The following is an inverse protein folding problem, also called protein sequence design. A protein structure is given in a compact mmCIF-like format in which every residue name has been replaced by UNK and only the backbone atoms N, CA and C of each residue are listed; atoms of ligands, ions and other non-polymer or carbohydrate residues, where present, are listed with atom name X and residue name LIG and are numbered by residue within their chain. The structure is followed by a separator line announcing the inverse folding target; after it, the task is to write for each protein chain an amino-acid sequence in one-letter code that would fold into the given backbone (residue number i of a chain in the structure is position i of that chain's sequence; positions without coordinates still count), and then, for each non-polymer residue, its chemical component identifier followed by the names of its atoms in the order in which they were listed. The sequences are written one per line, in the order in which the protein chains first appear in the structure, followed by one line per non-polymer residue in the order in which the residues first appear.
data_IF_045988985653
#
_entry.id   IF_045988985653
#
_cell.length_a   1.000
_cell.length_b   1.000
_cell.length_c   1.000
_cell.angle_alpha   90.00
_cell.angle_beta   90.00
_cell.angle_gamma   90.00
#
_symmetry.space_group_name_H-M   'P 1'
#
loop_
_entity.id
_entity.type
_entity.pdbx_description
1 polymer ?
#
# COMPACT_ATOMS: atom_id res chain seq x y z
N UNK A 1 -7.71 -16.36 46.08
CA UNK A 1 -6.52 -15.79 45.31
C UNK A 1 -7.22 -15.23 44.06
N UNK A 2 -7.47 -14.23 43.99
CA UNK A 2 -7.82 -13.18 42.40
C UNK A 2 -6.81 -12.89 41.53
N UNK A 3 -6.44 -14.49 40.82
CA UNK A 3 -5.51 -13.72 39.28
C UNK A 3 -6.22 -13.37 38.60
N UNK A 4 -7.93 -13.01 38.36
CA UNK A 4 -8.55 -12.19 37.42
C UNK A 4 -8.31 -10.85 37.52
N UNK A 5 -8.46 -10.20 38.86
CA UNK A 5 -8.14 -8.77 39.40
C UNK A 5 -6.72 -7.97 38.92
N UNK A 6 -5.99 -8.73 38.91
CA UNK A 6 -4.52 -8.83 38.49
C UNK A 6 -4.58 -8.67 36.90
N UNK A 7 -5.02 -8.96 35.78
CA UNK A 7 -5.96 -9.01 34.53
C UNK A 7 -6.51 -7.34 34.61
N UNK A 8 -7.79 -7.39 35.41
CA UNK A 8 -8.65 -6.14 35.69
C UNK A 8 -7.53 -4.88 35.86
N UNK A 9 -6.61 -5.48 36.55
CA UNK A 9 -5.79 -4.19 36.92
C UNK A 9 -4.75 -3.67 36.10
N UNK A 10 -4.17 -4.58 35.36
CA UNK A 10 -3.23 -3.84 34.20
C UNK A 10 -4.01 -3.69 32.52
N UNK A 11 -5.57 -3.69 32.59
CA UNK A 11 -6.09 -3.12 31.58
C UNK A 11 -6.21 -1.61 31.85
N UNK A 12 -6.49 -1.30 32.39
CA UNK A 12 -6.29 0.33 32.96
C UNK A 12 -5.34 1.48 31.93
N UNK A 13 -3.96 0.41 31.99
CA UNK A 13 -2.71 0.83 30.86
C UNK A 13 -2.93 0.64 29.39
N UNK A 14 -3.98 -0.46 29.12
CA UNK A 14 -3.99 -0.85 27.81
C UNK A 14 -5.14 0.68 27.17
N UNK A 15 -5.56 1.15 27.97
CA UNK A 15 -6.21 2.55 27.33
C UNK A 15 -5.10 3.57 26.92
N UNK A 16 -3.89 2.87 26.52
CA UNK A 16 -3.14 3.97 25.56
C UNK A 16 -3.32 3.95 24.46
N UNK A 17 -4.21 5.23 24.30
CA UNK A 17 -4.28 6.16 22.93
C UNK A 17 -4.47 5.26 21.72
N UNK A 18 -5.06 4.63 21.23
CA UNK A 18 -5.38 3.83 20.05
C UNK A 18 -5.57 5.16 18.70
N UNK A 19 -5.26 5.22 17.80
CA UNK A 19 -5.36 5.97 16.61
C UNK A 19 -6.03 5.60 16.11
N UNK A 20 -7.08 6.07 15.88
CA UNK A 20 -7.70 5.47 14.25
C UNK A 20 -7.65 6.34 13.32
N UNK A 21 -7.02 6.23 12.12
CA UNK A 21 -6.95 7.23 10.69
C UNK A 21 -7.75 6.58 9.46
N UNK A 22 -8.56 7.68 9.27
CA UNK A 22 -8.46 7.84 7.05
C UNK A 22 -8.04 8.40 6.84
N UNK A 23 -7.36 7.84 5.69
CA UNK A 23 -6.52 8.45 4.48
C UNK A 23 -7.95 8.29 2.87
N UNK A 24 -7.09 9.71 1.83
CA UNK A 24 -7.50 9.41 0.98
C UNK A 24 -6.55 9.99 0.14
N UNK A 25 -5.65 9.95 -0.90
CA UNK A 25 -4.43 9.43 -1.51
C UNK A 25 -4.31 9.78 -3.17
N UNK A 26 -3.42 10.34 -3.59
CA UNK A 26 -2.94 9.95 -5.22
C UNK A 26 -1.92 9.33 -5.03
N UNK A 27 -1.52 8.40 -6.16
CA UNK A 27 -0.75 7.62 -6.40
C UNK A 27 -0.51 7.19 -7.56
N UNK A 28 1.08 7.03 -8.04
CA UNK A 28 1.29 7.09 -9.39
C UNK A 28 1.73 5.53 -9.08
N UNK A 29 1.30 4.63 -9.95
CA UNK A 29 2.07 3.45 -10.28
C UNK A 29 2.68 3.42 -11.42
N UNK A 30 3.83 2.36 -11.20
CA UNK A 30 4.67 1.85 -12.08
C UNK A 30 5.35 0.28 -12.15
N UNK A 31 4.65 -0.03 -12.78
CA UNK A 31 5.54 -1.69 -12.85
C UNK A 31 6.17 -2.27 -13.97
N UNK A 32 7.18 -2.76 -13.74
CA UNK A 32 8.47 -3.01 -14.60
C UNK A 32 8.84 -4.23 -14.55
N UNK A 33 8.99 -5.29 -15.69
CA UNK A 33 8.78 -6.66 -15.41
C UNK A 33 10.75 -6.34 -16.55
N UNK A 34 11.17 -7.38 -15.29
CA UNK A 34 12.94 -7.31 -15.58
C UNK A 34 13.01 -8.26 -16.99
N UNK A 35 12.03 -8.38 -17.89
CA UNK A 35 12.53 -8.27 -19.09
C UNK A 35 13.28 -7.38 -20.23
N UNK A 36 13.18 -7.78 -21.21
CA UNK A 36 13.11 -6.34 -22.40
C UNK A 36 12.08 -5.32 -22.70
N UNK A 37 11.49 -5.53 -21.72
CA UNK A 37 10.08 -4.42 -21.83
C UNK A 37 9.94 -3.15 -20.61
N UNK A 38 10.92 -2.32 -20.76
CA UNK A 38 10.76 -1.30 -19.67
C UNK A 38 9.92 -0.04 -20.06
N UNK A 39 8.18 -0.55 -20.21
CA UNK A 39 7.26 -0.03 -20.12
C UNK A 39 6.66 1.01 -19.36
N UNK A 40 7.18 1.72 -18.61
CA UNK A 40 7.21 2.68 -17.65
C UNK A 40 6.45 3.98 -18.04
N UNK A 41 4.83 3.59 -17.78
CA UNK A 41 4.39 4.45 -17.90
C UNK A 41 3.38 4.79 -16.45
N UNK A 42 3.52 5.92 -16.00
CA UNK A 42 3.54 5.92 -14.18
C UNK A 42 1.82 6.17 -14.65
N UNK A 43 0.92 5.39 -14.06
CA UNK A 43 -0.50 5.50 -13.90
C UNK A 43 -1.06 6.12 -12.85
N UNK A 44 -1.54 7.38 -12.67
CA UNK A 44 -2.29 7.86 -11.81
C UNK A 44 -3.48 7.22 -11.12
N UNK A 45 -3.60 7.03 -9.84
CA UNK A 45 -4.81 6.54 -9.41
C UNK A 45 -5.16 6.78 -8.46
N UNK A 46 -6.61 6.86 -7.24
CA UNK A 46 -6.76 7.15 -5.76
C UNK A 46 -6.49 5.83 -5.06
N UNK A 47 -6.21 6.41 -3.63
CA UNK A 47 -5.88 5.87 -2.73
C UNK A 47 -7.18 6.11 -1.64
N UNK A 48 -7.98 4.93 -1.20
CA UNK A 48 -8.20 5.38 0.09
C UNK A 48 -7.82 4.20 1.07
N UNK A 49 -7.85 4.59 2.21
CA UNK A 49 -6.72 3.75 3.54
C UNK A 49 -7.83 3.78 5.05
N UNK A 50 -7.61 2.73 5.83
CA UNK A 50 -8.05 3.14 7.04
C UNK A 50 -6.68 2.71 7.97
N UNK A 51 -6.08 2.80 8.52
CA UNK A 51 -5.18 2.59 9.87
C UNK A 51 -5.21 2.34 11.54
N UNK A 52 -5.48 1.18 11.62
CA UNK A 52 -5.11 1.98 13.48
C UNK A 52 -3.84 1.24 13.49
N UNK A 53 -3.61 2.71 14.74
CA UNK A 53 -1.96 2.68 15.75
C UNK A 53 -2.48 2.52 17.04
N UNK A 54 -1.21 1.71 17.20
CA UNK A 54 -1.00 1.83 18.73
C UNK A 54 0.47 1.48 19.47
N UNK A 55 0.75 2.53 19.84
CA UNK A 55 2.44 2.52 20.00
C UNK A 55 3.45 3.17 18.82
N UNK A 56 4.67 2.39 18.63
CA UNK A 56 4.88 1.74 17.37
C UNK A 56 4.72 1.35 16.27
N UNK A 57 3.26 0.45 16.68
CA UNK A 57 2.61 -0.33 15.43
C UNK A 57 1.60 0.46 15.03
N UNK A 58 1.13 0.20 13.70
CA UNK A 58 0.13 0.64 13.06
C UNK A 58 -0.05 -0.28 11.64
N UNK A 59 -1.64 -0.83 11.96
CA UNK A 59 -1.99 -1.99 11.13
C UNK A 59 -3.20 -1.51 10.27
N UNK A 60 -2.72 -0.77 8.95
CA UNK A 60 -4.05 -0.50 7.83
C UNK A 60 -4.31 -1.25 6.87
N UNK A 61 -5.44 -0.81 5.88
CA UNK A 61 -5.44 -1.28 4.70
C UNK A 61 -6.47 -0.51 4.09
N UNK A 62 -6.70 -0.56 2.94
CA UNK A 62 -6.98 0.18 1.92
C UNK A 62 -7.53 0.03 0.42
N UNK A 63 -8.46 0.23 -0.62
CA UNK A 63 -8.12 0.27 -1.72
C UNK A 63 -7.43 1.58 -2.67
N UNK A 64 -6.86 0.74 -3.88
CA UNK A 64 -6.25 1.44 -4.67
C UNK A 64 -7.21 1.42 -6.02
N UNK A 65 -7.29 2.53 -6.79
CA UNK A 65 -7.79 2.59 -8.23
C UNK A 65 -7.07 3.04 -8.97
N UNK A 66 -7.17 2.62 -9.83
CA UNK A 66 -6.39 3.56 -11.20
C UNK A 66 -6.90 2.88 -12.35
N UNK A 67 -7.38 4.49 -13.66
CA UNK A 67 -7.88 3.75 -14.95
C UNK A 67 -6.99 2.86 -15.90
N UNK A 68 -7.79 1.76 -16.13
CA UNK A 68 -7.01 0.38 -16.86
C UNK A 68 -7.53 0.47 -18.04
N UNK A 69 -7.34 0.44 -19.26
CA UNK A 69 -7.46 0.07 -20.66
C UNK A 69 -7.73 -1.42 -20.90
N UNK A 70 -9.16 -2.21 -20.55
CA UNK A 70 -9.30 -3.44 -20.32
C UNK A 70 -9.24 -4.11 -19.07
N UNK A 71 -10.80 -4.66 -19.54
CA UNK A 71 -11.34 -5.98 -18.86
C UNK A 71 -11.03 -6.65 -17.44
N UNK A 72 -9.53 -5.96 -16.52
CA UNK A 72 -9.83 -6.24 -14.79
C UNK A 72 -10.18 -5.30 -14.11
N UNK A 73 -10.93 -5.87 -12.67
CA UNK A 73 -10.90 -5.16 -12.04
C UNK A 73 -10.01 -3.61 -12.32
N UNK A 74 -10.34 -2.61 -12.19
CA UNK A 74 -9.36 -1.46 -12.07
C UNK A 74 -9.04 -0.74 -11.04
N UNK A 75 -9.26 -1.93 -9.45
CA UNK A 75 -8.73 -1.76 -8.02
C UNK A 75 -7.68 -2.81 -7.61
N UNK A 76 -7.15 -2.69 -6.41
CA UNK A 76 -6.39 -3.66 -5.93
C UNK A 76 -6.98 -2.65 -4.18
N UNK A 77 -6.95 -4.19 -3.84
CA UNK A 77 -7.20 -4.18 -1.88
C UNK A 77 -5.87 -4.79 -1.47
N UNK A 78 -5.69 -3.95 -0.56
CA UNK A 78 -4.34 -4.38 0.01
C UNK A 78 -4.45 -4.09 1.73
N UNK A 79 -3.49 -4.68 2.56
CA UNK A 79 -3.23 -4.63 3.87
C UNK A 79 -1.60 -4.73 4.33
N UNK A 80 -1.41 -3.64 5.10
CA UNK A 80 -0.13 -3.57 5.49
C UNK A 80 0.06 -3.55 6.97
N UNK A 81 1.28 -3.72 7.67
CA UNK A 81 1.98 -3.59 8.96
C UNK A 81 3.28 -2.60 8.72
N UNK A 82 2.53 -1.57 9.68
CA UNK A 82 3.83 -0.56 9.62
C UNK A 82 4.24 -0.16 11.07
N UNK A 83 5.64 -0.12 10.84
CA UNK A 83 6.65 0.55 12.02
C UNK A 83 6.67 2.15 11.84
N UNK A 84 6.29 2.75 13.11
CA UNK A 84 6.30 4.44 12.96
C UNK A 84 7.34 4.44 14.37
N UNK A 85 8.13 5.70 13.84
CA UNK A 85 8.58 6.25 15.05
C UNK A 85 7.65 6.60 16.03
N UNK A 86 7.84 6.68 17.41
CA UNK A 86 7.20 7.28 18.86
C UNK A 86 6.98 8.72 19.16
N UNK A 87 7.52 9.37 18.53
CA UNK A 87 7.66 10.88 18.87
C UNK A 87 7.56 12.25 17.49
N UNK A 88 7.17 12.90 17.99
CA UNK A 88 7.34 14.22 17.26
C UNK A 88 5.87 14.08 16.03
N UNK A 89 6.23 15.19 15.26
CA UNK A 89 5.12 15.32 14.11
C UNK A 89 5.65 14.59 12.96
N UNK A 90 6.93 14.65 13.01
CA UNK A 90 7.18 14.01 11.33
C UNK A 90 7.28 12.10 12.34
N UNK A 91 6.45 11.71 11.81
CA UNK A 91 6.67 10.35 11.94
C UNK A 91 6.64 9.45 10.62
N UNK A 92 7.87 9.23 10.36
CA UNK A 92 7.89 7.90 9.20
C UNK A 92 7.71 6.42 9.62
N UNK A 93 6.89 5.88 8.28
CA UNK A 93 6.50 4.60 8.68
C UNK A 93 7.05 3.55 7.81
N UNK A 94 7.45 2.52 8.10
CA UNK A 94 8.36 1.45 7.25
C UNK A 94 7.33 -0.46 7.63
N UNK A 95 6.83 -0.60 6.65
CA UNK A 95 6.71 -2.29 6.69
C UNK A 95 6.27 -2.87 5.42
N UNK A 96 6.04 -4.21 5.59
CA UNK A 96 5.10 -5.05 5.03
C UNK A 96 3.71 -5.02 4.71
N UNK A 97 3.92 -5.50 3.18
CA UNK A 97 1.93 -4.97 2.55
C UNK A 97 2.03 -5.86 1.74
N UNK A 98 0.64 -6.64 1.72
CA UNK A 98 0.16 -8.10 1.00
C UNK A 98 -0.79 -7.36 -0.01
N UNK A 99 -0.79 -7.71 -0.76
CA UNK A 99 -2.14 -7.15 -2.01
C UNK A 99 -3.01 -8.24 -2.45
N UNK A 100 -4.33 -7.86 -3.51
CA UNK A 100 -4.75 -8.71 -4.51
C UNK A 100 -4.83 -7.56 -5.46
N UNK A 101 -4.40 -6.98 -6.37
CA UNK A 101 -4.39 -6.41 -7.40
C UNK A 101 -5.54 -7.06 -8.69
N UNK A 102 -5.91 -6.09 -9.26
CA UNK A 102 -6.58 -5.85 -10.64
C UNK A 102 -6.01 -5.61 -12.12
N UNK A 103 -5.06 -4.68 -11.04
CA UNK A 103 -4.26 -3.66 -11.82
C UNK A 103 -3.45 -4.28 -13.07
N UNK A 104 -3.76 -3.71 -14.92
CA UNK A 104 -2.88 -4.62 -15.37
C UNK A 104 -1.03 -4.11 -15.32
N UNK A 105 -0.53 -5.17 -15.54
CA UNK A 105 1.14 -5.27 -14.82
C UNK A 105 2.34 -5.23 -16.09
N UNK A 106 1.57 -5.54 -17.69
CA UNK A 106 1.93 -5.15 -18.65
C UNK A 106 0.95 -4.33 -19.40
N UNK A 107 1.35 -3.07 -20.11
CA UNK A 107 0.42 -2.69 -20.79
C UNK A 107 1.72 -3.15 -22.07
N UNK A 108 1.36 -2.94 -23.44
CA UNK A 108 1.70 -3.37 -24.82
C UNK A 108 2.27 -1.84 -25.14
N UNK A 109 3.30 -1.62 -25.40
CA UNK A 109 3.67 -0.10 -26.42
C UNK A 109 3.13 -0.23 -27.32
N UNK A 110 2.69 1.03 -27.53
CA UNK A 110 1.64 1.53 -28.65
C UNK A 110 2.37 1.70 -29.56
N UNK A 111 2.19 0.18 -30.49
CA UNK A 111 3.00 -0.02 -31.59
C UNK A 111 3.35 -1.11 -31.80
N UNK A 112 2.78 -2.39 -32.13
CA UNK A 112 2.76 -3.46 -32.83
C UNK A 112 2.95 -4.69 -32.30
N UNK A 113 2.45 -4.75 -30.93
CA UNK A 113 2.22 -6.20 -30.57
C UNK A 113 0.91 -6.93 -30.32
N UNK A 114 0.79 -8.01 -31.06
CA UNK A 114 -0.86 -8.59 -31.14
C UNK A 114 -1.60 -8.43 -29.30
N UNK A 115 -2.89 -7.99 -28.96
CA UNK A 115 -2.99 -7.66 -27.85
C UNK A 115 -2.83 -9.05 -26.87
N UNK A 116 -3.10 -10.41 -28.00
CA UNK A 116 -3.30 -11.46 -27.32
C UNK A 116 -1.97 -11.59 -26.71
N UNK A 117 -0.42 -11.23 -26.74
CA UNK A 117 0.58 -10.97 -26.21
C UNK A 117 0.22 -10.96 -24.54
N UNK A 118 0.16 -9.23 -24.59
CA UNK A 118 -0.19 -8.62 -23.25
C UNK A 118 -1.35 -9.37 -22.43
N UNK A 119 -1.95 -9.57 -23.18
CA UNK A 119 -3.36 -10.59 -22.30
C UNK A 119 -2.68 -12.13 -21.86
N UNK A 120 -2.35 -12.50 -22.28
CA UNK A 120 -1.37 -14.23 -22.15
C UNK A 120 -0.07 -13.85 -21.35
N UNK A 121 0.49 -12.58 -20.67
CA UNK A 121 1.36 -12.26 -20.11
C UNK A 121 0.59 -11.99 -18.55
N UNK A 122 -0.25 -11.29 -18.88
CA UNK A 122 -1.37 -10.79 -17.75
C UNK A 122 -2.37 -12.00 -17.02
N UNK A 123 -2.39 -12.64 -17.87
CA UNK A 123 -2.91 -13.89 -17.12
C UNK A 123 -2.08 -14.75 -16.47
N UNK A 124 -1.05 -14.62 -17.18
CA UNK A 124 0.47 -15.42 -16.60
C UNK A 124 0.91 -14.77 -14.88
N UNK A 125 0.73 -13.74 -14.59
CA UNK A 125 0.54 -13.04 -13.58
C UNK A 125 -0.53 -13.23 -12.32
N UNK A 126 -0.06 -13.75 -10.80
CA UNK A 126 -0.81 -13.78 -10.01
C UNK A 126 -1.48 -12.64 -9.30
N UNK A 127 -2.54 -12.47 -9.30
CA UNK A 127 -2.89 -11.05 -8.81
C UNK A 127 -2.89 -10.98 -7.10
N UNK A 128 -2.15 -11.72 -6.36
CA UNK A 128 -1.94 -11.69 -5.29
C UNK A 128 -0.24 -10.70 -5.59
N UNK A 129 0.15 -10.23 -4.79
CA UNK A 129 1.51 -9.68 -4.36
C UNK A 129 2.09 -9.53 -2.84
N UNK A 130 3.20 -9.49 -2.43
CA UNK A 130 4.24 -8.69 -1.79
C UNK A 130 5.11 -7.64 -1.93
N UNK A 131 4.57 -6.87 -1.22
CA UNK A 131 5.30 -5.86 -0.73
C UNK A 131 5.88 -4.98 0.58
N UNK A 132 7.05 -3.98 0.15
CA UNK A 132 7.37 -3.12 1.46
C UNK A 132 7.17 -1.92 1.22
N UNK A 133 6.67 -1.15 1.99
CA UNK A 133 5.63 -0.10 2.00
C UNK A 133 6.62 1.34 3.18
N UNK A 134 6.94 2.04 2.48
CA UNK A 134 7.40 3.01 3.21
C UNK A 134 6.74 4.75 3.32
N UNK A 135 6.43 5.55 4.25
CA UNK A 135 6.17 6.98 4.14
C UNK A 135 7.58 7.61 5.02
N UNK A 136 8.19 8.27 4.19
CA UNK A 136 9.62 8.94 4.93
C UNK A 136 9.16 10.50 4.70
N UNK A 137 8.24 11.08 4.34
CA UNK A 137 7.63 12.19 4.57
C UNK A 137 6.23 12.37 5.12
N UNK A 138 6.03 11.08 6.23
CA UNK A 138 4.99 11.51 7.04
C UNK A 138 4.74 12.56 8.15
N UNK A 139 3.60 13.21 8.52
CA UNK A 139 3.66 14.55 9.26
C UNK A 139 1.94 14.18 9.78
N UNK A 140 1.71 13.82 10.95
CA UNK A 140 0.96 13.52 12.13
C UNK A 140 0.71 15.19 13.00
N UNK A 141 0.07 15.59 12.73
CA UNK A 141 -0.62 17.08 13.11
C UNK A 141 -2.21 16.05 14.47
N UNK A 142 -2.55 17.12 15.87
CA UNK A 142 -3.31 16.30 16.40
C UNK A 142 -4.76 15.57 15.67
N UNK A 143 -5.16 16.13 14.83
CA UNK A 143 -6.62 15.68 13.95
C UNK A 143 -6.15 15.50 12.93
N UNK A 144 -5.24 15.86 12.02
CA UNK A 144 -4.64 15.32 10.50
C UNK A 144 -3.17 14.65 10.76
N UNK A 145 -3.42 14.50 9.42
CA UNK A 145 -2.26 13.39 8.77
C UNK A 145 -1.95 13.91 7.24
N UNK A 146 -0.69 14.41 7.37
CA UNK A 146 -0.09 14.73 5.93
C UNK A 146 1.02 13.28 5.11
N UNK A 147 0.94 12.75 4.04
CA UNK A 147 1.53 11.84 3.61
C UNK A 147 2.07 11.95 2.27
N UNK A 148 3.80 12.57 2.34
CA UNK A 148 3.89 12.37 0.60
C UNK A 148 5.27 11.39 0.21
N UNK A 149 5.75 11.29 -0.97
CA UNK A 149 6.52 10.21 -1.46
C UNK A 149 6.29 8.98 -0.94
N UNK A 150 4.95 8.10 -0.77
CA UNK A 150 5.28 6.85 -0.21
C UNK A 150 5.79 5.96 -1.06
N UNK A 151 6.36 4.95 -0.95
CA UNK A 151 7.57 4.30 -1.19
C UNK A 151 6.78 3.01 -1.13
N UNK A 152 6.40 2.69 -2.13
CA UNK A 152 5.84 0.46 -2.32
C UNK A 152 7.06 -0.20 -3.15
N UNK A 153 7.46 -0.89 -2.93
CA UNK A 153 8.21 -1.65 -3.64
C UNK A 153 7.86 -3.49 -3.52
N UNK A 154 7.72 -4.40 -4.18
CA UNK A 154 7.03 -5.56 -4.57
C UNK A 154 6.92 -6.14 -5.60
N UNK A 155 6.98 -7.68 -5.29
CA UNK A 155 6.52 -8.33 -6.53
C UNK A 155 5.60 -9.67 -6.78
N UNK A 156 4.95 -9.88 -7.65
CA UNK A 156 3.47 -10.95 -7.32
C UNK A 156 4.40 -12.29 -6.88
N UNK A 157 3.18 -12.90 -6.16
CA UNK A 157 3.61 -14.25 -5.49
C UNK A 157 4.15 -15.43 -6.19
N UNK A 158 3.58 -15.43 -7.59
CA UNK A 158 3.84 -16.38 -8.22
C UNK A 158 4.96 -16.13 -9.68
N UNK A 159 5.96 -15.11 -9.24
CA UNK A 159 7.11 -14.71 -10.14
C UNK A 159 8.13 -14.10 -9.03
N UNK A 160 8.79 -14.04 -7.87
CA UNK A 160 8.99 -13.60 -7.23
C UNK A 160 10.42 -12.98 -8.05
N UNK A 161 11.10 -11.59 -8.17
CA UNK A 161 12.47 -11.08 -8.54
C UNK A 161 12.10 -10.89 -10.21
N UNK A 162 10.78 -11.77 -11.12
CA UNK A 162 11.01 -11.37 -12.29
C UNK A 162 10.08 -10.70 -12.62
N UNK A 163 9.37 -9.80 -11.76
CA UNK A 163 8.44 -9.06 -12.12
C UNK A 163 8.65 -7.90 -10.39
N UNK A 164 8.73 -7.01 -11.17
CA UNK A 164 8.91 -5.99 -10.13
C UNK A 164 7.57 -4.48 -9.78
N UNK A 165 7.39 -4.16 -9.05
CA UNK A 165 5.87 -3.14 -8.86
C UNK A 165 7.10 -2.10 -7.87
N UNK A 166 7.25 -1.15 -8.96
CA UNK A 166 7.19 0.34 -8.23
C UNK A 166 5.68 0.52 -7.76
N UNK A 167 5.50 1.39 -6.86
CA UNK A 167 4.36 2.58 -6.33
C UNK A 167 4.90 3.63 -5.94
N UNK A 168 4.10 4.93 -5.77
CA UNK A 168 4.66 6.17 -5.62
C UNK A 168 3.34 6.88 -4.99
N UNK A 169 3.13 7.11 -3.53
CA UNK A 169 2.40 7.80 -3.04
C UNK A 169 2.72 9.32 -3.57
N UNK A 170 1.77 9.61 -3.81
CA UNK A 170 2.06 11.73 -4.31
C UNK A 170 2.01 12.45 -2.74
N UNK A 171 0.76 12.02 -2.46
CA UNK A 171 -0.02 12.49 -1.64
C UNK A 171 -1.34 11.95 -1.14
N UNK A 172 -0.78 11.93 0.51
CA UNK A 172 -2.14 11.42 1.45
C UNK A 172 -2.40 11.88 2.46
N UNK A 173 -3.31 12.51 2.05
CA UNK A 173 -4.40 13.38 3.48
C UNK A 173 -5.28 12.46 4.41
N UNK A 174 -4.79 12.51 5.15
CA UNK A 174 -5.71 11.91 6.70
C UNK A 174 -6.57 12.56 7.61
N UNK A 175 -7.41 12.06 8.46
CA UNK A 175 -7.69 12.65 9.63
C UNK A 175 -7.69 11.51 10.76
N UNK A 176 -6.87 12.16 11.84
CA UNK A 176 -7.51 10.93 13.16
C UNK A 176 -8.70 11.28 13.90
N UNK A 177 -9.18 9.94 14.13
CA UNK A 177 -10.06 9.74 14.98
C UNK A 177 -10.15 9.55 16.53
#
# INVERSE_FOLDING_TARGET
MRSWLLLAALLPHAALASEHGLSLGATAVLLTNGGVYNVTSPRLGLEAAYTYGRDAWRLGGGVRWAPGGGGSLPAEVYARVLLTAPSGTWRPAVGPEVGLSGLPIIIAPRGGLPDDLAQAQAHKLAPFYVAVHAQPLRFVFRSFTVSALELQWGTPINQPGAALRLQLGLLHLGVVL
#
